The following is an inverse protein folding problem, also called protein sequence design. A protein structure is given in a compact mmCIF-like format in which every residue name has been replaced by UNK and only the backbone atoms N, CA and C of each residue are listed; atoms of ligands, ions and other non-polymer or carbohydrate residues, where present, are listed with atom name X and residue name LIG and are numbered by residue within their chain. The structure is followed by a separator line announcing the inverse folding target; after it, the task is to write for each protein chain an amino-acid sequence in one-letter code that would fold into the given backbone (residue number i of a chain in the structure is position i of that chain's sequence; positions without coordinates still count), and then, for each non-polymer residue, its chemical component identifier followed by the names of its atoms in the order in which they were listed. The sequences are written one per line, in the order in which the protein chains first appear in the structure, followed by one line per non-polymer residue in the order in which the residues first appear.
data_IF_686390635923
#
_entry.id   IF_686390635923
#
_cell.length_a   1.000
_cell.length_b   1.000
_cell.length_c   1.000
_cell.angle_alpha   90.00
_cell.angle_beta   90.00
_cell.angle_gamma   90.00
#
_symmetry.space_group_name_H-M   'P 1'
#
loop_
_entity.id
_entity.type
_entity.pdbx_description
1 polymer ?
#
# COMPACT_ATOMS: atom_id res chain seq x y z
N UNK A 1 0.39 -4.26 -19.92
CA UNK A 1 -1.44 -3.73 -19.10
C UNK A 1 -1.19 -4.25 -18.10
N UNK A 2 -1.63 -3.11 -16.83
CA UNK A 2 -1.76 -3.96 -15.76
C UNK A 2 -3.26 -4.10 -15.47
N UNK A 3 -3.35 -5.23 -14.75
CA UNK A 3 -4.81 -5.42 -14.28
C UNK A 3 -5.53 -4.30 -13.23
N UNK A 4 -6.42 -3.88 -13.13
CA UNK A 4 -7.22 -3.53 -12.13
C UNK A 4 -6.77 -3.86 -10.88
N UNK A 5 -6.25 -4.89 -10.68
CA UNK A 5 -5.68 -5.63 -9.14
C UNK A 5 -4.22 -4.46 -9.21
N UNK A 6 -3.59 -5.01 -10.24
CA UNK A 6 -2.14 -4.61 -10.16
C UNK A 6 -2.36 -3.02 -9.82
N UNK A 7 -2.95 -2.04 -10.84
CA UNK A 7 -3.27 -0.50 -10.35
C UNK A 7 -3.61 -0.11 -9.03
N UNK A 8 -4.92 -0.95 -7.91
CA UNK A 8 -5.05 -0.77 -6.92
C UNK A 8 -3.81 -1.14 -6.16
N UNK A 9 -3.54 -2.27 -6.20
CA UNK A 9 -2.00 -2.12 -5.39
C UNK A 9 -1.40 -1.32 -4.88
N UNK A 10 -1.16 -1.29 -6.36
CA UNK A 10 -0.05 0.14 -6.65
C UNK A 10 -0.35 1.38 -5.78
N UNK A 11 -1.93 1.59 -6.15
CA UNK A 11 -2.18 3.05 -5.49
C UNK A 11 -2.24 2.78 -4.09
N UNK A 12 -2.54 1.93 -3.29
CA UNK A 12 -3.01 1.45 -2.23
C UNK A 12 -1.41 1.56 -1.47
N UNK A 13 -0.39 0.83 -2.28
CA UNK A 13 0.78 0.98 -1.41
C UNK A 13 1.94 2.44 -1.97
N UNK A 14 1.23 3.14 -2.68
CA UNK A 14 2.06 4.58 -2.71
C UNK A 14 1.50 5.43 -1.45
N UNK A 15 0.42 4.97 -0.79
CA UNK A 15 -0.29 5.47 0.98
C UNK A 15 0.69 5.28 2.21
N UNK A 16 1.92 4.84 1.68
CA UNK A 16 2.69 4.25 2.61
C UNK A 16 2.62 3.12 3.27
N UNK A 17 3.46 2.53 3.94
CA UNK A 17 3.65 1.01 4.55
C UNK A 17 2.38 0.60 4.95
N UNK A 18 2.69 1.89 6.35
CA UNK A 18 1.30 1.65 7.51
C UNK A 18 0.00 1.78 7.39
N UNK A 19 -0.60 2.93 6.14
CA UNK A 19 -2.04 2.93 5.34
C UNK A 19 -2.11 1.34 4.71
N UNK A 20 -1.04 0.54 4.01
CA UNK A 20 -1.19 -0.81 3.35
C UNK A 20 -2.04 -1.60 4.47
N UNK A 21 -1.41 -1.82 5.81
CA UNK A 21 -1.29 -2.61 6.78
C UNK A 21 -2.87 -2.24 7.34
N UNK A 22 -3.09 -1.33 7.41
CA UNK A 22 -4.57 -0.90 7.97
C UNK A 22 -6.09 -1.13 6.31
N UNK A 23 -5.15 -1.54 5.21
CA UNK A 23 -6.23 -1.56 4.28
C UNK A 23 -6.18 -3.45 4.20
N UNK A 24 -5.10 -4.02 4.12
CA UNK A 24 -5.14 -4.87 4.45
C UNK A 24 -5.78 -5.49 5.79
N UNK A 25 -6.08 -4.92 7.06
CA UNK A 25 -7.07 -5.42 7.58
C UNK A 25 -8.74 -5.17 7.66
N UNK A 26 -8.62 -4.03 6.66
CA UNK A 26 -9.93 -4.00 6.67
C UNK A 26 -10.61 -4.93 5.48
N UNK A 27 -10.33 -5.23 4.41
CA UNK A 27 -10.20 -6.46 3.27
C UNK A 27 -10.53 -7.60 3.87
N UNK A 28 -9.40 -7.80 5.41
CA UNK A 28 -9.44 -9.21 6.08
C UNK A 28 -11.40 -9.33 6.77
N UNK A 29 -11.72 -7.95 7.53
CA UNK A 29 -12.22 -7.52 7.98
C UNK A 29 -13.71 -7.81 6.69
N UNK A 30 -13.34 -7.81 5.61
CA UNK A 30 -14.68 -8.03 4.36
C UNK A 30 -15.24 -6.84 3.89
N UNK A 31 -14.69 -5.75 4.55
CA UNK A 31 -15.02 -4.08 4.17
C UNK A 31 -14.48 -3.86 2.70
N UNK A 32 -15.22 -2.68 1.80
CA UNK A 32 -15.05 -2.41 1.30
C UNK A 32 -14.44 -0.94 1.33
N UNK A 33 -13.06 -0.94 0.26
CA UNK A 33 -12.29 0.18 0.67
C UNK A 33 -12.32 1.32 -0.44
N UNK A 34 -12.85 2.78 -1.02
CA UNK A 34 -12.98 3.34 -2.18
C UNK A 34 -12.37 2.57 -3.42
N UNK A 35 -11.03 2.62 -3.85
CA UNK A 35 -10.67 2.11 -4.62
C UNK A 35 -10.80 0.72 -4.79
N UNK A 36 -11.34 -0.11 -4.10
CA UNK A 36 -11.72 -1.56 -4.66
C UNK A 36 -13.39 -1.83 -4.35
N UNK A 37 -13.70 -0.27 -4.51
CA UNK A 37 -15.33 -0.36 -4.91
C UNK A 37 -15.98 -0.59 -6.17
N UNK A 38 -14.75 -0.58 -7.34
CA UNK A 38 -14.83 -0.71 -8.61
C UNK A 38 -14.63 -2.24 -8.70
N UNK A 39 -14.03 -3.11 -7.92
CA UNK A 39 -13.60 -4.40 -8.16
C UNK A 39 -14.49 -5.52 -7.48
N UNK A 40 -14.76 -6.68 -8.04
CA UNK A 40 -15.60 -8.04 -7.65
C UNK A 40 -15.11 -8.32 -6.41
N UNK A 41 -15.61 -8.99 -5.98
CA UNK A 41 -15.39 -10.05 -4.83
C UNK A 41 -13.50 -11.12 -5.17
N UNK A 42 -13.45 -11.56 -6.35
CA UNK A 42 -12.71 -12.22 -6.63
C UNK A 42 -10.98 -10.93 -7.05
N UNK A 43 -11.66 -10.46 -7.15
CA UNK A 43 -10.27 -9.14 -7.52
C UNK A 43 -10.01 -8.91 -6.43
N UNK A 44 -11.07 -7.89 -5.35
CA UNK A 44 -10.69 -7.83 -4.19
C UNK A 44 -9.78 -8.94 -3.35
N UNK A 45 -10.39 -10.70 -3.24
CA UNK A 45 -9.27 -11.28 -2.86
C UNK A 45 -8.02 -11.39 -3.03
N UNK A 46 -7.67 -11.00 -4.56
CA UNK A 46 -6.84 -11.00 -5.52
C UNK A 46 -5.78 -10.06 -4.76
N UNK A 47 -6.30 -8.57 -4.47
CA UNK A 47 -5.59 -7.42 -4.46
C UNK A 47 -5.25 -7.66 -2.99
N UNK A 48 -5.47 -8.38 -1.92
CA UNK A 48 -5.23 -8.67 -0.29
C UNK A 48 -4.20 -9.68 -0.38
N UNK A 49 -4.66 -10.55 -1.34
CA UNK A 49 -3.36 -11.97 -1.35
C UNK A 49 -2.17 -11.39 -1.87
N UNK A 50 -1.65 -10.21 -3.23
CA UNK A 50 -0.63 -9.10 -3.53
C UNK A 50 -0.22 -8.63 -2.26
N UNK A 51 -0.97 -7.21 -1.68
CA UNK A 51 -0.55 -6.62 -0.81
C UNK A 51 -0.52 -7.75 0.44
N UNK A 52 -0.50 -8.60 0.99
CA UNK A 52 -0.15 -9.83 2.19
C UNK A 52 1.53 -10.37 1.23
N UNK A 53 1.69 -10.50 0.17
CA UNK A 53 2.59 -11.30 -0.04
C UNK A 53 4.38 -9.96 -0.62
N UNK A 54 3.30 -8.28 -0.57
CA UNK A 54 4.58 -7.50 -1.24
C UNK A 54 4.72 -7.37 0.38
N UNK A 55 4.00 -7.23 1.39
CA UNK A 55 4.05 -7.05 3.09
C UNK A 55 4.86 -8.04 3.92
N UNK A 56 4.84 -9.18 3.16
CA UNK A 56 5.50 -10.47 3.98
C UNK A 56 7.14 -10.35 3.89
N UNK A 57 7.82 -9.43 2.41
CA UNK A 57 8.96 -9.30 2.44
C UNK A 57 9.40 -8.23 3.31
N UNK A 58 8.93 -7.27 3.85
CA UNK A 58 8.89 -6.82 4.57
C UNK A 58 8.89 -7.03 6.32
N UNK A 59 8.12 -7.85 6.28
CA UNK A 59 7.81 -7.97 7.74
C UNK A 59 7.07 -7.67 9.01
N UNK A 60 6.24 -7.96 9.44
CA UNK A 60 5.30 -7.40 10.74
C UNK A 60 5.88 -5.92 10.75
N UNK A 61 7.33 -5.60 11.58
CA UNK A 61 7.87 -4.62 12.12
C UNK A 61 9.10 -3.60 11.28
N UNK A 62 8.39 -4.11 10.05
CA UNK A 62 9.78 -2.97 9.44
C UNK A 62 9.26 -1.61 9.17
N UNK A 63 7.93 -1.07 9.32
CA UNK A 63 7.21 -0.09 9.43
C UNK A 63 7.50 0.86 10.31
N UNK A 64 8.74 0.88 10.53
CA UNK A 64 9.36 1.94 11.36
C UNK A 64 11.22 2.94 10.65
N UNK A 65 11.03 2.94 9.50
CA UNK A 65 11.90 4.30 9.17
C UNK A 65 11.87 4.95 7.99
N UNK A 66 11.21 4.71 6.65
CA UNK A 66 11.36 4.89 6.01
C UNK A 66 10.16 5.86 5.16
N UNK A 67 9.24 5.92 6.05
CA UNK A 67 7.95 6.91 5.83
C UNK A 67 8.63 8.29 5.58
N UNK A 68 10.01 8.82 6.09
CA UNK A 68 10.86 10.25 6.07
C UNK A 68 11.65 10.39 4.60
N UNK A 69 11.57 9.81 3.26
CA UNK A 69 11.91 10.19 2.70
C UNK A 69 11.19 11.26 1.99
N UNK A 70 10.00 11.26 1.77
CA UNK A 70 9.09 12.29 1.10
C UNK A 70 9.52 13.47 1.17
N UNK A 71 10.61 13.75 2.34
CA UNK A 71 10.63 15.68 2.42
C UNK A 71 12.37 15.07 2.71
N UNK A 72 13.17 14.93 1.74
CA UNK A 72 14.63 15.46 2.08
C UNK A 72 14.82 16.18 0.65
N UNK A 73 14.07 16.03 -0.33
CA UNK A 73 14.26 17.03 -1.17
C UNK A 73 13.94 18.71 -1.02
N UNK A 74 14.09 19.12 0.19
CA UNK A 74 13.61 20.43 0.38
C UNK A 74 15.02 21.08 1.77
N UNK A 75 16.11 20.57 1.54
CA UNK A 75 17.25 20.75 2.56
C UNK A 75 18.21 21.20 2.36
N UNK A 76 18.60 20.53 1.19
CA UNK A 76 20.01 20.34 0.52
C UNK A 76 20.25 21.08 -0.88
N UNK A 77 19.69 22.05 -0.93
CA UNK A 77 19.92 23.68 -1.26
C UNK A 77 19.93 24.97 -1.13
N UNK A 78 21.00 24.85 0.12
CA UNK A 78 21.28 26.55 0.34
C UNK A 78 22.93 26.18 1.15
N UNK A 79 23.84 26.93 0.70
CA UNK A 79 24.89 26.88 1.43
C UNK A 79 26.06 25.81 0.95
N UNK A 80 27.16 25.81 0.32
CA UNK A 80 28.02 26.65 0.74
C UNK A 80 28.98 27.35 -0.47
#
# INVERSE_FOLDING_TARGET
MHTAVEIVVESLCQNGCKAVWGYIAELEAGRTLPDTESLNDVQRRQVLIELKEIMAVYGETSCTLDDAIATVEAKYSTGS
#
